data_IF_762798418885
#
_entry.id   IF_762798418885
#
_cell.length_a   1.000
_cell.length_b   1.000
_cell.length_c   1.000
_cell.angle_alpha   90.00
_cell.angle_beta   90.00
_cell.angle_gamma   90.00
#
_symmetry.space_group_name_H-M   'P 1'
#
loop_
_entity.id
_entity.type
_entity.pdbx_description
1 polymer ?
#
# COMPACT_ATOMS: atom_id res chain seq x y z
N UNK A 1 5.86 11.41 -26.21
CA UNK A 1 6.60 11.32 -25.29
C UNK A 1 7.39 11.39 -25.19
N UNK A 2 8.48 12.51 -25.17
CA UNK A 2 10.30 12.65 -25.60
C UNK A 2 10.49 11.35 -25.19
N UNK A 3 11.94 10.80 -25.49
CA UNK A 3 12.50 9.64 -25.15
C UNK A 3 13.32 9.99 -23.68
N UNK A 4 13.62 11.56 -23.23
CA UNK A 4 14.48 11.37 -22.16
C UNK A 4 13.35 11.30 -21.29
N UNK A 5 11.70 11.85 -21.15
CA UNK A 5 10.99 12.06 -20.22
C UNK A 5 10.11 9.98 -20.28
N UNK A 6 10.83 9.42 -20.96
CA UNK A 6 10.02 8.01 -21.06
C UNK A 6 11.21 7.27 -19.73
N UNK A 7 12.95 7.60 -20.21
CA UNK A 7 13.89 6.65 -20.19
C UNK A 7 13.58 7.48 -18.26
N UNK A 8 13.18 8.73 -17.98
CA UNK A 8 13.39 9.01 -16.81
C UNK A 8 11.98 8.60 -15.75
N UNK A 9 11.11 8.10 -16.36
CA UNK A 9 10.07 7.66 -15.80
C UNK A 9 10.20 5.95 -15.43
N UNK A 10 10.80 5.50 -16.55
CA UNK A 10 11.19 4.23 -16.26
C UNK A 10 12.66 3.92 -14.97
N UNK A 11 13.47 4.49 -15.11
CA UNK A 11 14.33 4.97 -13.96
C UNK A 11 13.75 5.25 -12.47
N UNK A 12 12.77 6.03 -12.65
CA UNK A 12 12.13 6.32 -10.81
C UNK A 12 11.18 5.32 -10.74
N UNK A 13 10.30 4.25 -11.58
CA UNK A 13 9.41 3.13 -11.53
C UNK A 13 10.56 2.19 -10.77
N UNK A 14 11.69 1.74 -11.38
CA UNK A 14 12.80 1.23 -10.84
C UNK A 14 12.95 1.47 -9.30
N UNK A 15 13.46 2.84 -9.09
CA UNK A 15 14.05 3.16 -8.05
C UNK A 15 12.94 2.93 -6.51
N UNK A 16 11.22 3.13 -7.08
CA UNK A 16 10.28 3.30 -6.50
C UNK A 16 10.13 1.47 -6.17
N UNK A 17 10.26 0.73 -7.25
CA UNK A 17 10.23 -0.60 -6.59
C UNK A 17 11.46 -1.41 -5.93
N UNK A 18 12.67 -0.82 -5.69
CA UNK A 18 13.59 -0.78 -5.48
C UNK A 18 13.43 -0.56 -3.96
N UNK A 19 12.91 0.35 -3.54
CA UNK A 19 12.92 1.06 -1.85
C UNK A 19 11.26 0.50 -1.61
N UNK A 20 10.61 -0.16 -2.40
CA UNK A 20 9.02 -0.86 -1.82
C UNK A 20 9.72 -2.05 -1.40
N UNK A 21 10.62 -3.05 -2.38
CA UNK A 21 11.67 -3.90 -1.99
C UNK A 21 11.76 -4.33 -0.46
N UNK A 22 12.75 -2.95 -0.31
CA UNK A 22 13.74 -3.14 0.50
C UNK A 22 12.71 -2.76 2.09
N UNK A 23 11.31 -1.66 2.29
CA UNK A 23 10.53 -1.71 2.81
C UNK A 23 10.27 -3.13 4.20
N UNK A 24 9.94 -4.31 3.31
CA UNK A 24 9.08 -5.27 4.04
C UNK A 24 10.54 -6.13 4.66
N UNK A 25 11.40 -6.17 4.99
CA UNK A 25 12.50 -6.89 5.61
C UNK A 25 13.23 -5.87 6.93
N UNK A 26 12.91 -4.28 6.23
CA UNK A 26 13.37 -3.71 7.52
C UNK A 26 12.16 -3.35 8.54
N UNK A 27 11.15 -3.23 7.89
CA UNK A 27 9.84 -3.69 8.93
C UNK A 27 9.89 -4.75 9.73
N UNK A 28 10.64 -6.33 9.28
CA UNK A 28 10.29 -6.85 9.89
C UNK A 28 11.28 -7.17 10.94
N UNK A 29 12.64 -6.11 10.92
CA UNK A 29 13.56 -6.00 12.09
C UNK A 29 12.63 -5.40 13.01
N UNK A 30 12.19 -3.90 12.16
CA UNK A 30 11.59 -2.84 13.41
C UNK A 30 10.28 -3.09 13.99
N UNK A 31 9.60 -4.41 13.78
CA UNK A 31 8.41 -5.17 14.15
C UNK A 31 8.70 -5.76 15.39
N UNK A 32 9.80 -6.06 15.70
CA UNK A 32 11.16 -6.29 16.98
C UNK A 32 10.73 -5.73 18.38
N UNK A 33 10.70 -4.38 17.96
CA UNK A 33 10.84 -3.25 18.73
C UNK A 33 9.06 -2.19 18.84
N UNK A 34 8.89 -2.03 17.55
CA UNK A 34 7.75 -1.08 17.53
C UNK A 34 6.12 -2.01 17.07
N UNK A 35 5.33 -1.61 17.33
CA UNK A 35 3.98 -2.46 17.33
C UNK A 35 3.43 -2.33 15.96
N UNK A 36 2.89 -3.26 15.55
CA UNK A 36 2.21 -2.93 13.54
C UNK A 36 1.37 -2.00 13.84
N UNK A 37 0.72 -1.59 14.33
CA UNK A 37 -0.29 -0.04 14.12
C UNK A 37 0.74 1.13 14.15
N UNK A 38 1.48 1.16 14.89
CA UNK A 38 2.65 2.44 15.40
C UNK A 38 3.30 2.44 13.82
N UNK A 39 3.96 1.03 13.77
CA UNK A 39 4.55 0.64 12.44
C UNK A 39 3.70 1.25 10.87
N UNK A 40 2.97 1.21 11.00
CA UNK A 40 1.87 1.72 9.85
C UNK A 40 1.83 2.84 9.93
N UNK A 41 1.58 3.42 11.40
CA UNK A 41 1.11 5.43 10.67
C UNK A 41 2.68 5.74 10.93
N UNK A 42 3.37 5.46 11.21
CA UNK A 42 5.21 6.19 11.16
C UNK A 42 5.21 6.08 9.62
N UNK A 43 5.02 4.76 8.58
CA UNK A 43 5.30 4.41 7.11
C UNK A 43 4.28 5.93 6.45
N UNK A 44 3.23 5.81 7.14
CA UNK A 44 1.73 6.41 5.87
C UNK A 44 2.60 8.50 6.51
N UNK A 45 2.79 8.57 7.74
CA UNK A 45 3.03 9.75 8.08
C UNK A 45 4.41 10.58 7.51
N UNK A 46 5.19 9.52 7.26
CA UNK A 46 6.25 10.10 6.98
C UNK A 46 6.59 10.06 5.45
N UNK A 47 5.54 9.13 4.29
CA UNK A 47 5.26 9.54 3.13
C UNK A 47 4.41 10.51 2.79
N UNK A 48 3.25 10.90 4.00
CA UNK A 48 2.78 12.17 3.88
C UNK A 48 3.62 13.50 3.52
N UNK A 49 4.23 13.53 5.37
CA UNK A 49 5.16 14.63 5.46
C UNK A 49 6.41 14.88 4.44
N UNK A 50 6.81 13.68 3.30
CA UNK A 50 7.51 13.88 2.82
C UNK A 50 7.77 14.24 1.48
N UNK A 51 6.61 14.11 0.79
CA UNK A 51 5.79 13.76 -0.44
C UNK A 51 5.02 15.75 -0.19
N UNK A 52 4.54 15.85 1.07
CA UNK A 52 3.87 17.60 1.37
C UNK A 52 5.21 18.59 1.34
N UNK A 53 5.87 17.99 1.79
CA UNK A 53 7.17 19.23 1.62
C UNK A 53 7.40 18.94 -0.15
N UNK A 54 7.48 18.08 -0.86
CA UNK A 54 7.56 18.03 -2.40
C UNK A 54 6.88 19.33 -3.07
N UNK A 55 5.33 18.84 -2.45
CA UNK A 55 4.28 19.55 -2.95
C UNK A 55 4.52 21.10 -3.00
N UNK A 56 4.82 21.88 -1.87
CA UNK A 56 5.55 22.93 -1.31
C UNK A 56 6.38 24.05 -2.66
N UNK A 57 7.53 22.53 -2.79
CA UNK A 57 8.20 23.39 -3.58
C UNK A 57 7.61 23.39 -5.00
N UNK A 58 6.58 22.18 -5.22
CA UNK A 58 5.86 22.34 -6.57
C UNK A 58 4.84 22.90 -6.64
N UNK A 59 4.46 23.92 -5.85
CA UNK A 59 2.91 24.35 -6.15
C UNK A 59 2.61 25.31 -7.48
N UNK A 60 3.98 25.81 -7.67
CA UNK A 60 3.89 26.69 -9.38
C UNK A 60 3.88 25.20 -10.34
N UNK A 61 3.94 24.01 -10.37
CA UNK A 61 3.98 23.46 -11.44
C UNK A 61 2.59 22.57 -11.04
N UNK A 62 1.99 22.87 -10.03
CA UNK A 62 0.16 22.19 -10.04
C UNK A 62 -0.79 23.41 -10.36
N UNK A 63 -0.14 24.84 -10.73
CA UNK A 63 -1.46 25.54 -10.84
C UNK A 63 -2.51 25.07 -11.98
N UNK A 64 -2.16 24.37 -12.92
CA UNK A 64 -3.24 24.02 -13.98
C UNK A 64 -3.23 22.19 -13.90
N UNK A 65 -3.66 21.78 -12.61
CA UNK A 65 -3.95 20.45 -12.12
C UNK A 65 -5.39 20.61 -11.75
N UNK A 66 -6.07 19.59 -12.12
CA UNK A 66 -7.61 19.82 -11.61
C UNK A 66 -7.43 19.35 -10.25
N UNK A 67 -7.60 20.52 -8.84
CA UNK A 67 -7.72 19.73 -7.66
C UNK A 67 -8.78 18.64 -7.44
N UNK A 68 -8.81 18.34 -5.98
CA UNK A 68 -10.11 17.44 -5.46
C UNK A 68 -11.54 18.31 -5.04
N UNK A 69 -12.20 17.25 -5.55
CA UNK A 69 -13.56 18.37 -4.94
C UNK A 69 -14.59 17.57 -4.27
N UNK A 70 -16.04 18.29 -4.11
CA UNK A 70 -16.57 17.55 -3.30
C UNK A 70 -17.23 16.09 -3.58
N UNK A 71 -17.18 16.32 -5.41
CA UNK A 71 -17.52 14.93 -6.14
C UNK A 71 -16.94 13.69 -5.69
N UNK A 72 -15.42 14.38 -5.35
CA UNK A 72 -14.66 12.83 -5.13
C UNK A 72 -14.22 12.51 -3.41
N UNK A 73 -15.14 12.97 -2.76
CA UNK A 73 -15.08 12.65 -1.18
C UNK A 73 -15.11 11.37 -1.30
N UNK A 74 -16.02 10.01 -1.53
CA UNK A 74 -16.70 9.06 -1.42
C UNK A 74 -15.21 7.92 -1.99
N UNK A 75 -14.67 8.49 -3.12
CA UNK A 75 -13.72 7.83 -3.66
C UNK A 75 -12.46 8.12 -2.22
N UNK A 76 -12.30 9.20 -1.90
CA UNK A 76 -11.49 9.55 -0.83
C UNK A 76 -11.24 8.78 0.58
N UNK A 77 -12.46 9.28 0.93
CA UNK A 77 -12.86 8.86 1.79
C UNK A 77 -12.27 7.10 1.79
N UNK A 78 -12.83 6.42 1.14
CA UNK A 78 -12.52 5.31 1.04
C UNK A 78 -11.08 5.10 0.90
N UNK A 79 -10.13 5.86 -0.02
CA UNK A 79 -8.99 5.28 -0.25
C UNK A 79 -8.42 5.47 1.54
N UNK A 80 -8.73 6.66 1.89
CA UNK A 80 -8.36 7.29 3.79
C UNK A 80 -8.05 5.74 4.03
N UNK A 81 -9.48 5.22 4.17
CA UNK A 81 -10.42 4.05 5.23
C UNK A 81 -9.26 2.73 4.97
N UNK A 82 -9.35 2.45 3.71
CA UNK A 82 -8.59 1.04 2.96
C UNK A 82 -6.76 1.66 3.41
N UNK A 83 -6.56 2.64 3.38
CA UNK A 83 -5.09 2.95 3.92
C UNK A 83 -4.76 2.70 5.13
N UNK A 84 -5.78 2.96 6.12
CA UNK A 84 -5.52 2.40 6.93
C UNK A 84 -5.52 1.51 7.79
N UNK A 85 -6.40 -0.01 7.04
CA UNK A 85 -6.56 -0.84 6.91
C UNK A 85 -4.98 -1.78 6.64
N UNK A 86 -5.07 -1.31 5.51
CA UNK A 86 -4.22 -2.15 4.87
C UNK A 86 -2.87 -2.86 4.89
N UNK A 87 -2.46 -1.23 5.83
CA UNK A 87 -0.59 -1.51 6.25
C UNK A 87 -0.85 -1.81 7.60
N UNK A 88 -1.68 -1.79 8.47
CA UNK A 88 -1.70 -2.62 10.05
C UNK A 88 -2.23 -4.09 9.36
N UNK A 89 -3.05 -4.21 8.59
CA UNK A 89 -3.04 -5.79 8.40
C UNK A 89 -1.46 -6.38 7.47
N UNK A 90 -1.09 -5.37 6.97
CA UNK A 90 0.77 -6.28 6.65
C UNK A 90 1.30 -5.99 7.60
N UNK A 91 1.71 -5.01 8.48
CA UNK A 91 2.47 -5.10 9.27
C UNK A 91 2.05 -6.03 10.59
N UNK A 92 0.95 -6.51 10.89
CA UNK A 92 0.34 -8.21 11.67
C UNK A 92 0.87 -8.66 10.87
N UNK A 93 0.73 -9.14 9.36
CA UNK A 93 0.89 -10.50 8.69
C UNK A 93 2.62 -10.46 8.73
N UNK A 94 3.30 -9.59 8.54
CA UNK A 94 4.94 -9.30 8.87
C UNK A 94 5.27 -10.09 10.17
N UNK A 95 4.98 -9.22 11.13
CA UNK A 95 5.10 -9.81 12.19
C UNK A 95 4.88 -11.20 12.93
N UNK A 96 4.02 -11.81 12.78
CA UNK A 96 3.32 -13.17 13.02
C UNK A 96 3.59 -14.32 11.97
N UNK A 97 4.13 -13.88 10.45
CA UNK A 97 4.69 -14.77 9.82
C UNK A 97 6.03 -14.43 9.07
N UNK A 98 6.72 -14.65 8.02
CA UNK A 98 8.15 -14.15 7.32
C UNK A 98 7.27 -13.10 6.38
N UNK A 99 8.91 -12.57 6.74
CA UNK A 99 9.05 -11.20 5.08
C UNK A 99 9.09 -11.81 3.85
N UNK A 100 9.79 -12.74 3.42
CA UNK A 100 9.73 -13.42 2.51
C UNK A 100 7.91 -13.94 1.93
N UNK A 101 7.59 -14.65 2.68
CA UNK A 101 5.80 -14.63 2.14
C UNK A 101 4.96 -13.60 1.89
N UNK A 102 5.35 -12.46 2.82
CA UNK A 102 4.87 -10.99 2.82
C UNK A 102 4.90 -10.29 1.31
N UNK A 103 6.49 -10.33 1.33
CA UNK A 103 7.14 -9.31 -0.04
C UNK A 103 6.01 -10.48 -1.30
N UNK A 104 6.30 -11.91 -1.09
CA UNK A 104 5.43 -12.67 -2.56
C UNK A 104 4.33 -12.14 -2.42
N UNK A 105 3.05 -12.85 -1.33
CA UNK A 105 1.89 -12.58 -1.14
C UNK A 105 1.26 -11.11 -1.74
N UNK A 106 2.58 -9.76 -1.33
CA UNK A 106 1.68 -8.38 -1.89
C UNK A 106 1.43 -8.70 -3.13
N UNK A 107 1.69 -9.17 -3.96
CA UNK A 107 1.49 -9.24 -5.53
C UNK A 107 0.32 -9.81 -5.94
N UNK A 108 -0.23 -10.53 -4.84
CA UNK A 108 -1.51 -10.51 -4.84
C UNK A 108 -2.63 -9.22 -5.21
N UNK A 109 -1.83 -8.10 -4.85
CA UNK A 109 -2.28 -6.77 -4.69
C UNK A 109 -3.07 -6.32 -6.24
N UNK A 110 -2.32 -6.89 -7.30
CA UNK A 110 -2.73 -7.10 -8.47
C UNK A 110 -4.01 -8.19 -9.00
N UNK A 111 -4.13 -9.29 -8.49
CA UNK A 111 -4.81 -9.79 -8.46
C UNK A 111 -6.79 -9.02 -7.94
N UNK A 112 -6.51 -9.00 -6.72
CA UNK A 112 -7.24 -8.14 -6.10
C UNK A 112 -7.94 -6.92 -6.77
N UNK A 113 -6.89 -6.09 -7.06
CA UNK A 113 -7.21 -5.06 -7.95
C UNK A 113 -8.11 -4.85 -9.35
N UNK A 114 -7.52 -6.17 -10.06
CA UNK A 114 -8.49 -6.60 -11.52
C UNK A 114 -9.33 -6.83 -11.21
N UNK A 115 -9.83 -8.13 -10.33
CA UNK A 115 -10.90 -8.51 -9.92
C UNK A 115 -12.04 -7.73 -9.32
N UNK A 116 -11.60 -6.67 -8.78
CA UNK A 116 -12.37 -5.90 -8.04
C UNK A 116 -12.57 -4.76 -9.43
N UNK A 117 -11.67 -4.53 -9.89
CA UNK A 117 -12.23 -3.64 -10.88
C UNK A 117 -13.16 -3.84 -12.01
N UNK A 118 -13.38 -5.13 -12.41
CA UNK A 118 -13.92 -6.01 -12.79
C UNK A 118 -15.78 -6.27 -11.92
N UNK A 119 -15.71 -6.58 -10.94
CA UNK A 119 -16.69 -6.87 -10.25
C UNK A 119 -17.09 -5.51 -9.93
N UNK A 120 -16.61 -4.75 -9.37
CA UNK A 120 -17.47 -3.63 -8.70
C UNK A 120 -17.32 -2.18 -9.71
N UNK A 121 -16.41 -2.04 -10.46
CA UNK A 121 -16.30 -0.83 -11.40
C UNK A 121 -16.40 -1.46 -13.38
N UNK A 122 -16.64 -2.55 -13.10
CA UNK A 122 -17.11 -3.06 -14.65
C UNK A 122 -15.97 -2.77 -15.62
N UNK A 123 -14.75 -2.97 -15.01
CA UNK A 123 -13.59 -2.66 -16.38
C UNK A 123 -13.31 -4.01 -17.04
N UNK A 124 -12.89 -3.70 -18.34
CA UNK A 124 -12.51 -4.98 -18.97
C UNK A 124 -10.97 -5.28 -18.92
N UNK A 125 -10.99 -6.70 -18.38
CA UNK A 125 -9.95 -7.52 -18.45
C UNK A 125 -9.07 -7.85 -19.58
N UNK A 126 -8.01 -7.99 -20.11
CA UNK A 126 -7.42 -8.29 -21.56
C UNK A 126 -7.39 -9.91 -21.08
N UNK A 127 -7.01 -10.77 -22.07
CA UNK A 127 -6.72 -11.97 -22.26
C UNK A 127 -5.19 -12.07 -21.59
N UNK A 128 -4.52 -11.26 -21.65
CA UNK A 128 -2.67 -11.45 -20.90
C UNK A 128 -3.02 -10.83 -19.73
N UNK A 129 -3.51 -10.07 -19.43
CA UNK A 129 -4.07 -9.97 -17.60
C UNK A 129 -4.80 -10.97 -16.88
N UNK A 130 -5.40 -11.97 -17.35
CA UNK A 130 -6.47 -12.99 -17.02
C UNK A 130 -5.13 -14.28 -16.61
N UNK A 131 -3.94 -14.38 -17.72
CA UNK A 131 -2.68 -15.42 -17.66
C UNK A 131 -2.42 -14.82 -16.38
N UNK A 132 -1.91 -13.68 -16.39
CA UNK A 132 -0.80 -12.93 -15.30
C UNK A 132 -1.47 -13.19 -13.88
N UNK A 133 -2.71 -12.93 -13.64
CA UNK A 133 -3.65 -13.17 -12.82
C UNK A 133 -3.78 -14.12 -12.08
N UNK A 134 -3.88 -15.76 -13.39
CA UNK A 134 -3.21 -16.85 -12.65
C UNK A 134 -2.34 -17.43 -12.99
N UNK A 135 -0.95 -16.77 -13.32
CA UNK A 135 0.33 -17.21 -12.79
C UNK A 135 0.56 -16.45 -11.33
N UNK A 136 0.13 -15.23 -11.12
CA UNK A 136 0.14 -14.48 -9.48
C UNK A 136 -0.57 -15.07 -8.39
N UNK A 137 -1.58 -15.74 -8.97
CA UNK A 137 -2.60 -16.32 -7.85
C UNK A 137 -2.06 -17.83 -7.43
N UNK A 138 -1.18 -18.95 -8.67
CA UNK A 138 -0.80 -19.68 -8.53
C UNK A 138 0.14 -19.92 -7.48
N UNK A 139 1.26 -18.70 -7.58
CA UNK A 139 2.43 -18.41 -7.06
C UNK A 139 2.22 -18.35 -5.80
N UNK A 140 0.78 -17.21 -5.21
CA UNK A 140 0.44 -17.39 -4.32
C UNK A 140 -0.32 -17.87 -3.14
N UNK A 141 -0.74 -19.46 -4.14
CA UNK A 141 -0.94 -20.03 -3.23
C UNK A 141 0.24 -21.10 -2.66
N UNK A 142 1.12 -21.51 -3.43
CA UNK A 142 2.31 -22.34 -3.17
C UNK A 142 2.56 -21.79 -2.12
N UNK A 143 3.01 -19.97 -1.99
CA UNK A 143 3.60 -19.50 -1.02
C UNK A 143 2.79 -19.61 0.34
N UNK A 144 1.49 -19.28 0.05
CA UNK A 144 0.66 -19.72 1.28
C UNK A 144 1.06 -20.88 2.04
N UNK A 145 2.01 -21.45 1.51
CA UNK A 145 1.87 -23.18 2.45
C UNK A 145 3.44 -23.28 2.81
N UNK A 146 3.93 -22.87 4.00
CA UNK A 146 4.83 -22.82 5.30
C UNK A 146 5.20 -24.28 5.33
N UNK A 147 5.86 -24.75 5.14
CA UNK A 147 7.06 -26.27 5.29
C UNK A 147 6.56 -27.47 4.89
N UNK A 148 7.12 -28.28 5.45
CA UNK A 148 7.05 -29.74 4.70
C UNK A 148 6.33 -30.34 5.80
N UNK A 149 4.68 -30.48 5.08
CA UNK A 149 4.21 -31.78 5.83
C UNK A 149 2.99 -31.70 6.06
N UNK A 150 2.55 -30.34 6.55
CA UNK A 150 0.83 -29.58 6.79
C UNK A 150 0.62 -28.81 5.63
N UNK A 151 -0.54 -28.78 5.32
CA UNK A 151 -1.30 -27.87 4.54
C UNK A 151 -1.87 -26.74 5.56
N UNK A 152 -0.97 -26.24 6.30
CA UNK A 152 -1.41 -24.86 7.32
C UNK A 152 -1.38 -23.66 6.95
N UNK A 153 -2.35 -23.05 6.53
CA UNK A 153 -2.46 -21.48 6.38
C UNK A 153 -1.90 -20.81 7.31
N UNK A 154 -1.06 -20.48 6.46
CA UNK A 154 -0.32 -19.37 7.98
C UNK A 154 -1.24 -17.97 8.30
N UNK A 155 -1.45 -18.13 9.41
CA UNK A 155 -2.43 -17.16 9.93
C UNK A 155 -1.43 -15.50 9.42
N UNK A 156 -0.50 -15.40 9.36
CA UNK A 156 0.34 -14.35 8.90
C UNK A 156 0.13 -13.93 7.31
N UNK A 157 -0.08 -15.16 6.67
CA UNK A 157 -0.27 -14.96 4.97
C UNK A 157 -1.72 -14.75 4.96
N UNK A 158 -3.25 -14.92 6.15
CA UNK A 158 -3.80 -14.14 5.84
C UNK A 158 -4.40 -12.66 6.21
N UNK A 159 -3.57 -12.25 6.83
CA UNK A 159 -3.30 -11.22 7.26
C UNK A 159 -2.70 -10.19 6.08
N UNK A 160 -1.88 -11.05 5.04
CA UNK A 160 -0.77 -10.49 3.61
C UNK A 160 -2.16 -10.33 2.93
N UNK A 161 -3.32 -11.39 2.65
CA UNK A 161 -3.82 -11.58 1.40
C UNK A 161 -5.17 -10.18 1.85
N UNK A 162 -5.33 -10.16 3.60
CA UNK A 162 -6.81 -9.18 3.43
C UNK A 162 -5.94 -7.68 3.44
N UNK A 163 -4.69 -7.05 3.43
CA UNK A 163 -3.94 -6.23 3.48
C UNK A 163 -3.96 -6.22 1.81
N UNK A 164 -3.39 -6.82 0.96
CA UNK A 164 -3.65 -6.72 -0.86
C UNK A 164 -5.29 -6.22 -1.04
N UNK A 165 -5.83 -7.31 -0.49
CA UNK A 165 -7.55 -6.96 -0.95
C UNK A 165 -7.95 -5.56 -0.63
N UNK A 166 -7.31 -4.82 0.79
CA UNK A 166 -7.74 -3.64 0.79
C UNK A 166 -7.10 -2.72 0.25
N UNK A 167 -5.85 -2.98 -0.55
CA UNK A 167 -5.63 -2.17 -1.59
C UNK A 167 -5.71 -2.57 -2.37
N UNK A 168 -6.39 -3.61 -3.07
CA UNK A 168 -7.01 -3.74 -4.37
C UNK A 168 -8.24 -2.82 -4.67
N UNK A 169 -9.06 -2.97 -3.42
CA UNK A 169 -9.81 -1.82 -3.36
C UNK A 169 -10.07 -0.01 -3.23
N UNK A 170 -8.92 -0.03 -2.72
CA UNK A 170 -7.99 1.30 -3.01
C UNK A 170 -7.32 2.16 -4.08
N UNK A 171 -7.01 1.03 -4.69
CA UNK A 171 -6.34 1.25 -5.85
C UNK A 171 -7.25 1.75 -6.82
N UNK A 172 -8.77 1.16 -6.76
CA UNK A 172 -9.54 1.33 -7.68
C UNK A 172 -10.29 2.74 -7.54
N UNK A 173 -10.57 3.31 -6.36
CA UNK A 173 -10.50 4.41 -5.77
C UNK A 173 -9.95 5.26 -5.81
N UNK A 174 -8.46 5.10 -6.05
CA UNK A 174 -7.62 6.11 -6.21
C UNK A 174 -7.73 6.47 -7.90
N UNK A 175 -7.94 5.27 -8.92
CA UNK A 175 -7.96 5.15 -9.94
C UNK A 175 -8.84 6.07 -10.46
N UNK A 176 -10.09 6.74 -9.56
CA UNK A 176 -10.94 7.46 -10.33
C UNK A 176 -10.95 8.68 -10.36
N UNK A 177 -9.76 9.10 -9.46
CA UNK A 177 -9.76 10.75 -8.86
C UNK A 177 -8.36 10.38 -9.54
N UNK A 178 -7.51 9.90 -10.44
CA UNK A 178 -6.58 9.86 -10.65
C UNK A 178 -6.01 11.36 -11.42
N UNK A 179 -7.01 11.61 -12.60
CA UNK A 179 -7.43 12.92 -12.97
C UNK A 179 -6.46 14.07 -12.31
N UNK A 180 -6.71 13.82 -11.10
CA UNK A 180 -6.59 15.45 -10.02
C UNK A 180 -5.12 15.13 -9.40
N UNK A 181 -4.94 16.07 -8.47
CA UNK A 181 -3.19 16.76 -7.90
C UNK A 181 -2.77 15.22 -7.41
N UNK A 182 -1.35 13.98 -8.02
CA UNK A 182 -0.81 13.54 -7.48
C UNK A 182 -0.62 13.94 -5.93
N UNK A 183 0.43 15.03 -6.10
CA UNK A 183 0.69 15.20 -4.61
C UNK A 183 -0.41 15.49 -3.46
N UNK A 184 -1.53 16.25 -4.02
CA UNK A 184 -2.92 16.30 -3.20
C UNK A 184 -3.24 14.75 -2.82
N UNK A 185 -3.65 14.00 -3.33
CA UNK A 185 -3.89 12.44 -2.99
C UNK A 185 -2.66 12.02 -2.30
N UNK A 186 -1.56 12.08 -2.37
CA UNK A 186 -0.65 11.42 -2.00
C UNK A 186 -0.39 12.19 -0.47
N UNK A 187 -0.42 13.32 -0.40
CA UNK A 187 -0.82 14.48 1.25
C UNK A 187 -1.66 13.71 1.57
N UNK A 188 -2.97 13.37 1.18
CA UNK A 188 -4.14 13.08 2.18
C UNK A 188 -3.86 11.76 2.45
N UNK A 189 -3.64 10.52 1.62
CA UNK A 189 -3.59 9.46 1.46
C UNK A 189 -2.67 9.06 3.05
N UNK A 190 -1.34 9.71 3.48
CA UNK A 190 -0.29 9.23 3.87
C UNK A 190 -0.71 9.88 5.41
N UNK A 191 -1.18 11.44 5.34
CA UNK A 191 -1.64 12.06 6.77
C UNK A 191 -2.78 11.50 7.23
N UNK A 192 -3.84 11.41 6.72
CA UNK A 192 -4.81 11.07 7.27
C UNK A 192 -4.46 9.96 7.93
N UNK A 193 -4.23 8.42 6.67
CA UNK A 193 -4.13 7.30 6.91
C UNK A 193 -3.26 7.47 7.52
N UNK A 194 -2.24 7.91 8.14
CA UNK A 194 -0.96 7.74 9.30
C UNK A 194 -1.41 8.25 10.68
N UNK A 195 -2.61 9.13 10.48
CA UNK A 195 -3.19 9.68 11.84
C UNK A 195 -3.95 8.60 12.23
N UNK A 196 -5.32 8.36 11.42
CA UNK A 196 -5.94 6.96 11.76
C UNK A 196 -5.15 6.34 12.46
N UNK A 197 -4.47 5.64 11.95
CA UNK A 197 -2.99 4.42 11.83
C UNK A 197 -2.69 4.87 13.47
N UNK A 198 -2.51 6.11 13.63
CA UNK A 198 -2.26 6.75 15.02
C UNK A 198 -3.35 6.44 16.16
N UNK A 199 -4.31 6.77 15.81
CA UNK A 199 -4.91 6.92 16.68
C UNK A 199 -5.94 5.57 17.05
N UNK A 200 -5.63 4.27 16.14
CA UNK A 200 -5.84 2.98 16.46
C UNK A 200 -4.82 2.34 17.34
N UNK A 201 -3.83 3.42 17.73
CA UNK A 201 -2.13 2.32 18.61
C UNK A 201 -2.54 2.84 19.75
N UNK A 202 -3.24 4.36 19.75
CA UNK A 202 -3.42 4.79 21.16
C UNK A 202 -4.69 4.41 21.66
N UNK A 203 -5.92 4.10 21.30
CA UNK A 203 -7.34 3.70 21.77
C UNK A 203 -6.80 2.06 22.18
N UNK A 204 -5.87 1.14 21.10
CA UNK A 204 -5.50 -0.29 21.38
C UNK A 204 -4.16 0.20 22.80
N UNK A 205 -4.18 0.82 23.08
CA UNK A 205 -2.83 1.44 23.69
C UNK A 205 -1.82 0.61 23.84
N UNK A 206 -1.18 0.29 22.77
CA UNK A 206 0.05 0.17 22.59
C UNK A 206 1.79 0.82 23.01
N UNK A 207 2.22 0.42 23.50
CA UNK A 207 3.12 0.65 24.26
C UNK A 207 4.23 1.85 22.79
N UNK A 208 4.37 3.05 23.15
CA UNK A 208 4.88 3.58 22.27
C UNK A 208 5.91 3.63 22.31
N UNK A 209 7.14 3.47 20.28
CA UNK A 209 8.24 2.97 20.72
C UNK A 209 9.33 4.02 21.17
N UNK A 210 10.21 3.32 20.92
CA UNK A 210 11.57 4.59 22.02
C UNK A 210 11.97 4.99 20.98
N UNK A 211 12.48 6.66 21.18
CA UNK A 211 13.07 7.05 19.87
C UNK A 211 13.99 6.56 19.10
N UNK A 212 14.70 5.89 19.54
CA UNK A 212 15.79 4.90 19.04
C UNK A 212 15.75 4.28 17.46
N UNK A 213 14.03 3.72 17.37
CA UNK A 213 13.15 3.54 16.96
C UNK A 213 12.47 4.35 15.48
N UNK A 214 12.65 6.03 15.73
CA UNK A 214 11.97 6.60 15.22
C UNK A 214 12.53 7.20 14.39
N UNK A 215 13.43 7.68 14.76
CA UNK A 215 15.11 8.43 13.46
C UNK A 215 15.37 7.45 12.69
#
# INVERSE_FOLDING_TARGET
MNNSKKTAAVILALLAATFYAINTPFSKVLLENVSPTFMASFLYLGAGIGVGIMYLFNLKSEKNIERLTEADLPYTVGMIVLDILAPIFLMIGINIGSASNASLLGNFEIVATTIIALLIFGEKVTPRLWSAIGFITLSSILLSFEGRGSFKFSLGSLFVILATCCWGLENNCTGKISSKSTYEIVVLKGLFSGLGSLVIAIIKRESFPGLEYIA
#
